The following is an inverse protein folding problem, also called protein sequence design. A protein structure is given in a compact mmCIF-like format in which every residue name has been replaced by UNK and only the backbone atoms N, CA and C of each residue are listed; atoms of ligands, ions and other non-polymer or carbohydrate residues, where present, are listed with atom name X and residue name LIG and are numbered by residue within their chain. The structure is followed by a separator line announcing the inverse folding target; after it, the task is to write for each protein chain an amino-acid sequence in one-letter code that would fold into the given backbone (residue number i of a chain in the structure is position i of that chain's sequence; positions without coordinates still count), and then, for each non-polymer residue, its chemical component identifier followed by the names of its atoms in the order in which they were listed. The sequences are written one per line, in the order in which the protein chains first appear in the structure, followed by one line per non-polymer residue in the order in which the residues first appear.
data_IF_147384955539
#
_entry.id   IF_147384955539
#
_cell.length_a   1.000
_cell.length_b   1.000
_cell.length_c   1.000
_cell.angle_alpha   90.00
_cell.angle_beta   90.00
_cell.angle_gamma   90.00
#
_symmetry.space_group_name_H-M   'P 1'
#
loop_
_entity.id
_entity.type
_entity.pdbx_description
1 polymer ?
#
# COMPACT_ATOMS: atom_id res chain seq x y z
N UNK A 1 24.56 4.87 29.01
CA UNK A 1 25.32 4.14 27.91
C UNK A 1 24.86 2.90 28.25
N UNK A 2 24.78 2.31 26.59
CA UNK A 2 24.13 0.98 26.17
C UNK A 2 24.65 0.01 26.67
N UNK A 3 24.57 -1.02 27.28
CA UNK A 3 25.12 -2.30 27.42
C UNK A 3 25.24 -3.52 26.02
N UNK A 4 26.03 -3.49 25.56
CA UNK A 4 26.18 -4.24 24.25
C UNK A 4 26.72 -5.87 24.79
N UNK A 5 25.96 -6.82 23.96
CA UNK A 5 26.19 -7.75 24.65
C UNK A 5 27.13 -8.76 22.90
N UNK A 6 28.39 -9.25 23.22
CA UNK A 6 28.60 -9.43 21.83
C UNK A 6 29.09 -11.21 22.44
N UNK A 7 28.51 -12.14 21.03
CA UNK A 7 28.50 -13.55 21.27
C UNK A 7 30.08 -13.68 20.77
N UNK A 8 30.54 -14.71 21.66
CA UNK A 8 32.12 -15.27 21.54
C UNK A 8 31.59 -16.61 20.85
N UNK A 9 32.70 -17.48 19.84
CA UNK A 9 32.86 -18.23 19.39
C UNK A 9 34.31 -19.58 20.17
N UNK A 10 34.04 -20.52 20.08
CA UNK A 10 34.70 -21.27 19.97
C UNK A 10 34.64 -22.17 18.90
N UNK A 11 35.92 -22.51 18.12
CA UNK A 11 36.20 -23.44 16.86
C UNK A 11 37.07 -24.02 17.39
N UNK A 12 37.34 -25.51 16.18
CA UNK A 12 37.61 -26.87 16.27
C UNK A 12 38.59 -26.56 15.23
N UNK A 13 39.97 -27.18 14.54
CA UNK A 13 40.11 -27.04 13.45
C UNK A 13 39.30 -27.61 12.31
N UNK A 14 38.38 -28.73 12.73
CA UNK A 14 37.15 -29.15 11.53
C UNK A 14 36.46 -28.46 11.09
N UNK A 15 36.39 -27.18 11.67
CA UNK A 15 35.18 -25.89 11.77
C UNK A 15 36.05 -24.58 11.11
N UNK A 16 37.34 -24.62 10.62
CA UNK A 16 38.12 -23.66 10.39
C UNK A 16 39.08 -22.78 11.61
N UNK A 17 38.69 -23.61 12.37
CA UNK A 17 39.92 -22.43 13.67
C UNK A 17 41.22 -23.11 13.61
N UNK A 18 41.97 -23.19 14.47
CA UNK A 18 43.87 -23.76 14.36
C UNK A 18 43.88 -24.48 15.76
N UNK A 19 44.51 -25.21 15.71
CA UNK A 19 44.40 -25.60 17.01
C UNK A 19 45.12 -25.63 18.25
N UNK A 20 45.54 -24.02 18.25
CA UNK A 20 45.89 -23.22 19.38
C UNK A 20 44.78 -22.34 19.79
N UNK A 21 43.25 -21.93 19.12
CA UNK A 21 42.14 -21.77 19.61
C UNK A 21 41.63 -22.32 20.66
N UNK A 22 42.56 -21.97 22.02
CA UNK A 22 42.27 -22.69 23.06
C UNK A 22 41.14 -21.92 24.34
N UNK A 23 40.91 -20.76 23.19
CA UNK A 23 40.01 -19.76 24.42
C UNK A 23 38.52 -18.87 23.35
N UNK A 24 37.86 -19.01 24.03
CA UNK A 24 36.63 -17.93 23.21
C UNK A 24 37.33 -16.98 22.82
N UNK A 25 37.04 -16.95 21.45
CA UNK A 25 36.93 -15.87 20.32
C UNK A 25 35.97 -14.82 19.83
N UNK A 26 35.83 -13.17 19.28
CA UNK A 26 35.01 -12.75 19.06
C UNK A 26 34.44 -13.79 17.70
N UNK A 27 33.24 -13.52 17.48
CA UNK A 27 32.48 -13.88 16.11
C UNK A 27 32.99 -12.84 15.18
N UNK A 28 33.47 -13.50 13.56
CA UNK A 28 32.90 -12.35 12.73
C UNK A 28 31.75 -12.38 12.32
N UNK A 29 31.58 -10.71 12.19
CA UNK A 29 30.43 -10.31 11.83
C UNK A 29 29.83 -10.63 10.16
N UNK A 30 30.94 -11.15 9.27
CA UNK A 30 31.07 -11.22 7.56
C UNK A 30 31.27 -12.67 7.66
N UNK A 31 31.37 -13.29 8.40
CA UNK A 31 31.76 -14.81 8.65
C UNK A 31 31.15 -15.68 9.23
N UNK A 32 30.41 -15.76 10.28
CA UNK A 32 29.71 -16.32 11.33
C UNK A 32 28.46 -15.85 11.39
N UNK A 33 27.45 -17.32 11.93
CA UNK A 33 26.20 -16.27 12.22
C UNK A 33 26.08 -17.10 13.29
N UNK A 34 24.96 -16.77 14.18
CA UNK A 34 24.48 -17.04 15.39
C UNK A 34 23.35 -17.73 15.05
N UNK A 35 23.16 -18.99 15.34
CA UNK A 35 22.19 -20.14 15.11
C UNK A 35 21.99 -20.32 17.03
N UNK A 36 20.34 -19.74 17.04
CA UNK A 36 20.28 -19.64 18.70
C UNK A 36 18.17 -20.34 18.50
N UNK A 37 18.07 -21.01 19.38
CA UNK A 37 16.78 -21.01 19.55
C UNK A 37 15.61 -19.90 19.67
N UNK A 38 16.54 -18.90 20.14
CA UNK A 38 15.52 -17.82 20.72
C UNK A 38 16.74 -16.74 20.44
N UNK A 39 15.61 -15.19 20.13
CA UNK A 39 16.08 -14.05 20.93
C UNK A 39 14.82 -13.54 21.25
N UNK A 40 15.13 -12.61 22.75
CA UNK A 40 14.21 -12.24 23.82
C UNK A 40 15.19 -10.76 23.53
N UNK A 41 14.13 -9.44 23.78
CA UNK A 41 14.17 -8.29 23.82
C UNK A 41 13.67 -8.25 25.16
N UNK A 42 14.55 -7.11 26.25
CA UNK A 42 14.00 -6.97 27.63
C UNK A 42 14.15 -5.87 27.63
N UNK A 43 12.50 -5.04 28.05
CA UNK A 43 12.78 -3.70 28.44
C UNK A 43 12.55 -3.45 29.60
N UNK A 44 12.65 -2.16 30.52
CA UNK A 44 13.02 -1.31 31.40
C UNK A 44 12.15 -2.03 32.94
N UNK A 45 10.82 -2.74 32.54
CA UNK A 45 10.18 -3.40 33.27
C UNK A 45 9.91 -4.53 34.27
N UNK A 46 10.42 -5.76 33.06
CA UNK A 46 11.13 -6.82 33.61
C UNK A 46 9.38 -8.19 33.64
N UNK A 47 9.42 -8.19 31.88
CA UNK A 47 8.42 -8.81 31.54
C UNK A 47 8.89 -9.50 30.56
N UNK A 48 9.29 -11.25 30.79
CA UNK A 48 10.54 -11.46 29.61
C UNK A 48 9.91 -12.03 28.33
N UNK A 49 8.49 -12.09 28.30
CA UNK A 49 7.69 -12.65 27.16
C UNK A 49 7.16 -12.07 26.11
N UNK A 50 6.88 -11.02 26.20
CA UNK A 50 6.37 -9.72 25.36
C UNK A 50 6.50 -10.04 23.81
N UNK A 51 8.14 -9.77 23.22
CA UNK A 51 8.55 -10.34 21.93
C UNK A 51 9.55 -11.45 21.80
N UNK A 52 9.41 -12.16 21.13
CA UNK A 52 10.32 -13.46 20.74
C UNK A 52 10.40 -13.87 19.35
N UNK A 53 11.79 -13.53 18.45
CA UNK A 53 11.47 -14.41 17.65
C UNK A 53 12.60 -15.80 18.10
N UNK A 54 11.52 -16.86 17.38
CA UNK A 54 12.18 -18.31 17.76
C UNK A 54 12.65 -19.21 16.60
N UNK A 55 12.78 -20.61 16.64
CA UNK A 55 12.87 -21.38 15.81
C UNK A 55 12.06 -22.64 16.40
N UNK A 56 11.19 -22.98 15.43
CA UNK A 56 10.31 -24.47 15.97
C UNK A 56 10.79 -25.19 14.61
N UNK A 57 11.69 -26.04 14.55
CA UNK A 57 11.56 -27.00 13.58
C UNK A 57 12.65 -26.10 12.03
N UNK A 58 11.83 -26.28 11.22
CA UNK A 58 12.09 -25.71 10.08
C UNK A 58 11.86 -24.27 9.80
N UNK A 59 11.24 -23.98 10.76
CA UNK A 59 10.23 -22.79 11.04
C UNK A 59 10.77 -21.65 11.78
N UNK A 60 10.73 -20.44 11.38
CA UNK A 60 11.13 -18.98 12.36
C UNK A 60 9.13 -18.85 12.88
N UNK A 61 9.82 -18.57 14.31
CA UNK A 61 8.25 -18.24 14.91
C UNK A 61 8.70 -16.68 15.56
N UNK A 62 7.32 -15.48 15.58
CA UNK A 62 7.10 -14.15 16.13
C UNK A 62 6.13 -14.45 17.10
N UNK A 63 6.77 -14.37 18.17
CA UNK A 63 5.95 -13.96 19.33
C UNK A 63 5.18 -12.74 19.64
N UNK A 64 4.10 -12.34 19.16
CA UNK A 64 3.84 -10.61 19.62
C UNK A 64 3.39 -10.66 21.03
N UNK A 65 3.09 -8.88 21.34
CA UNK A 65 2.70 -8.88 22.42
C UNK A 65 1.53 -9.06 22.71
N UNK A 66 0.77 -9.45 22.51
CA UNK A 66 -0.55 -10.28 22.78
C UNK A 66 -0.24 -11.92 22.88
N UNK A 67 1.16 -12.11 22.67
CA UNK A 67 1.59 -13.81 23.03
C UNK A 67 0.57 -14.57 21.97
N UNK A 68 0.96 -14.19 21.02
CA UNK A 68 0.51 -14.65 19.73
C UNK A 68 1.42 -15.15 18.72
N UNK A 69 1.48 -16.20 19.05
CA UNK A 69 2.91 -16.99 17.92
C UNK A 69 2.12 -16.80 16.41
N UNK A 70 3.08 -16.16 15.51
CA UNK A 70 2.80 -15.78 14.32
C UNK A 70 4.62 -16.50 13.17
N UNK A 71 4.07 -17.27 12.33
CA UNK A 71 4.59 -17.97 11.35
C UNK A 71 5.27 -17.11 10.71
N UNK A 72 6.73 -17.00 9.83
CA UNK A 72 6.59 -16.21 8.62
C UNK A 72 6.08 -15.75 7.57
N UNK A 73 5.12 -17.10 7.41
CA UNK A 73 4.02 -17.73 6.66
C UNK A 73 3.12 -16.85 6.62
N UNK A 74 2.42 -16.46 8.08
CA UNK A 74 1.29 -16.10 8.77
C UNK A 74 1.53 -14.24 8.61
N UNK A 75 2.88 -14.25 8.91
CA UNK A 75 2.94 -12.28 8.60
C UNK A 75 2.95 -12.21 7.47
N UNK A 76 3.60 -13.24 6.17
CA UNK A 76 3.35 -12.78 4.79
C UNK A 76 2.09 -12.62 4.10
N UNK A 77 1.14 -13.69 4.86
CA UNK A 77 -0.33 -13.34 4.75
C UNK A 77 -0.75 -12.63 5.40
N UNK A 78 -0.50 -11.86 6.79
CA UNK A 78 -0.99 -10.71 7.27
C UNK A 78 -0.61 -9.23 6.57
N UNK A 79 0.40 -9.28 6.08
CA UNK A 79 0.34 -8.28 4.94
C UNK A 79 -0.92 -8.30 4.03
N UNK A 80 -1.75 -7.83 4.21
CA UNK A 80 -2.71 -7.67 3.02
C UNK A 80 -2.64 -6.35 1.72
N UNK A 81 -1.61 -6.58 1.01
CA UNK A 81 -1.13 -5.95 0.32
C UNK A 81 -2.45 -5.98 -0.80
N UNK A 82 -2.29 -5.74 -1.77
CA UNK A 82 -3.08 -5.92 -3.14
C UNK A 82 -2.43 -7.31 -3.33
N UNK A 83 -3.29 -8.38 -3.94
CA UNK A 83 -2.70 -9.54 -4.55
C UNK A 83 -2.81 -9.38 -5.64
N UNK A 84 -1.90 -10.07 -6.20
CA UNK A 84 -1.31 -9.59 -7.98
C UNK A 84 -2.78 -9.73 -8.92
N UNK A 85 -3.68 -10.27 -8.67
CA UNK A 85 -5.20 -10.63 -9.05
C UNK A 85 -5.54 -8.99 -8.96
N UNK A 86 -5.83 -8.63 -7.47
CA UNK A 86 -6.62 -6.81 -7.34
C UNK A 86 -5.16 -5.68 -7.95
N UNK A 87 -4.23 -5.72 -8.08
CA UNK A 87 -3.33 -4.86 -8.41
C UNK A 87 -3.85 -5.30 -9.90
N UNK A 88 -3.57 -6.14 -10.74
CA UNK A 88 -3.75 -6.48 -12.34
C UNK A 88 -5.44 -6.07 -12.63
N UNK A 89 -6.34 -5.63 -11.49
CA UNK A 89 -7.46 -5.35 -11.80
C UNK A 89 -7.52 -3.65 -12.10
N UNK A 90 -6.94 -3.03 -10.92
CA UNK A 90 -6.91 -2.14 -10.29
C UNK A 90 -5.51 -1.15 -11.71
N UNK A 91 -4.64 -2.18 -11.94
CA UNK A 91 -3.88 -1.62 -13.01
C UNK A 91 -4.63 -2.06 -14.46
N UNK A 92 -5.46 -2.87 -14.54
CA UNK A 92 -6.70 -2.74 -15.85
C UNK A 92 -7.50 -1.40 -15.85
N UNK A 93 -8.36 -1.82 -14.45
CA UNK A 93 -9.24 0.07 -14.25
C UNK A 93 -8.05 0.99 -14.90
N UNK A 94 -6.96 1.20 -15.05
CA UNK A 94 -6.50 2.64 -14.67
C UNK A 94 -5.92 2.62 -16.60
N UNK A 95 -5.89 1.53 -17.13
CA UNK A 95 -5.35 1.20 -18.56
C UNK A 95 -6.70 0.95 -19.51
N UNK A 96 -7.69 0.36 -18.98
CA UNK A 96 -8.83 0.22 -19.86
C UNK A 96 -9.98 1.13 -20.13
N UNK A 97 -9.15 2.76 -19.31
CA UNK A 97 -9.58 3.97 -20.00
C UNK A 97 -8.48 4.49 -21.45
N UNK A 98 -7.85 3.57 -21.11
CA UNK A 98 -6.63 4.32 -22.90
C UNK A 98 -6.81 3.56 -23.88
N UNK A 99 -7.41 2.35 -24.26
CA UNK A 99 -7.38 1.50 -25.49
C UNK A 99 -8.96 1.44 -26.53
N UNK A 100 -9.49 1.49 -25.92
CA UNK A 100 -11.25 1.21 -26.52
C UNK A 100 -11.97 1.99 -25.88
N UNK A 101 -11.75 2.97 -25.83
CA UNK A 101 -13.52 4.12 -25.34
C UNK A 101 -13.33 5.20 -26.76
N UNK A 102 -14.51 5.78 -26.36
CA UNK A 102 -14.89 7.07 -27.51
C UNK A 102 -15.24 8.05 -26.22
N UNK A 103 -14.72 9.10 -26.59
CA UNK A 103 -14.76 10.49 -25.71
C UNK A 103 -15.79 11.68 -26.48
N UNK A 104 -16.82 12.23 -25.81
CA UNK A 104 -17.62 12.95 -26.62
C UNK A 104 -17.52 14.31 -25.48
N UNK A 105 -17.21 15.66 -26.49
CA UNK A 105 -17.08 16.71 -25.94
C UNK A 105 -18.54 17.43 -26.01
N UNK A 106 -19.28 17.90 -24.60
CA UNK A 106 -20.63 18.81 -24.95
C UNK A 106 -20.40 20.34 -24.92
N UNK A 107 -20.56 21.11 -25.61
CA UNK A 107 -20.34 22.39 -25.60
C UNK A 107 -21.64 23.47 -26.00
N UNK A 108 -21.61 24.42 -24.88
CA UNK A 108 -22.53 25.79 -24.98
C UNK A 108 -21.47 26.93 -25.32
N UNK A 109 -21.95 26.97 -26.55
CA UNK A 109 -21.13 28.40 -26.97
C UNK A 109 -19.24 28.21 -27.34
N UNK A 110 -18.35 28.70 -26.35
CA UNK A 110 -17.43 28.46 -26.05
C UNK A 110 -16.43 27.83 -25.47
N UNK A 111 -17.65 27.27 -24.41
CA UNK A 111 -18.01 26.67 -22.86
C UNK A 111 -18.00 24.75 -22.93
N UNK A 112 -17.23 24.11 -22.57
CA UNK A 112 -17.44 22.54 -22.57
C UNK A 112 -18.33 22.45 -21.29
N UNK A 113 -19.38 21.70 -21.61
CA UNK A 113 -20.26 21.83 -20.68
C UNK A 113 -20.55 20.18 -20.01
N UNK A 114 -20.12 19.53 -20.52
CA UNK A 114 -20.18 18.04 -20.45
C UNK A 114 -18.79 17.42 -21.30
N UNK A 115 -18.57 16.19 -20.37
CA UNK A 115 -17.35 15.45 -21.14
C UNK A 115 -18.16 13.84 -20.85
N UNK A 116 -18.40 13.22 -21.95
CA UNK A 116 -18.87 11.91 -21.34
C UNK A 116 -17.92 10.67 -22.09
N UNK A 117 -17.46 9.75 -21.60
CA UNK A 117 -16.44 8.92 -21.83
C UNK A 117 -17.31 7.30 -21.86
N UNK A 118 -17.62 7.07 -23.25
CA UNK A 118 -18.63 5.89 -24.00
C UNK A 118 -17.16 4.73 -23.91
N UNK A 119 -17.92 3.40 -23.71
CA UNK A 119 -17.27 1.94 -24.19
C UNK A 119 -17.11 1.43 -26.13
N UNK A 120 -17.49 2.90 -26.46
CA UNK A 120 -17.16 3.02 -28.02
C UNK A 120 -18.00 3.91 -29.06
N UNK A 121 -17.30 3.98 -29.90
CA UNK A 121 -18.25 4.75 -30.81
C UNK A 121 -19.15 5.16 -31.22
N UNK A 122 -20.27 3.80 -30.42
CA UNK A 122 -21.37 3.50 -30.78
C UNK A 122 -22.24 4.38 -29.77
N UNK A 123 -21.40 4.93 -28.40
CA UNK A 123 -22.47 5.45 -27.60
C UNK A 123 -23.63 4.43 -27.00
N UNK A 124 -23.23 3.12 -26.76
CA UNK A 124 -23.88 2.41 -26.31
C UNK A 124 -24.03 2.57 -24.64
N UNK A 125 -22.65 2.17 -24.38
CA UNK A 125 -22.84 2.45 -22.27
C UNK A 125 -21.86 3.81 -22.22
N UNK A 126 -22.03 4.43 -21.19
CA UNK A 126 -21.63 5.00 -20.17
C UNK A 126 -20.68 4.28 -19.17
N UNK A 127 -19.16 5.14 -19.44
CA UNK A 127 -18.50 5.17 -18.47
C UNK A 127 -17.97 6.06 -17.52
N UNK A 128 -18.53 7.25 -17.67
CA UNK A 128 -18.39 8.06 -17.11
C UNK A 128 -18.30 10.00 -17.58
N UNK A 129 -18.89 10.35 -16.69
CA UNK A 129 -19.18 11.68 -17.17
C UNK A 129 -18.81 12.79 -16.26
N UNK A 130 -18.64 13.93 -17.01
CA UNK A 130 -18.24 14.83 -16.54
C UNK A 130 -18.91 16.27 -16.20
N UNK A 131 -19.50 17.02 -15.76
CA UNK A 131 -20.36 17.89 -15.87
C UNK A 131 -19.72 19.61 -15.58
N UNK A 132 -20.24 20.03 -16.08
CA UNK A 132 -19.99 21.30 -15.78
C UNK A 132 -20.79 22.54 -15.60
N UNK A 133 -20.91 23.16 -14.81
CA UNK A 133 -21.60 24.27 -14.48
C UNK A 133 -20.59 25.63 -14.27
N UNK A 134 -21.20 27.04 -14.83
CA UNK A 134 -20.39 27.65 -14.93
C UNK A 134 -20.92 29.14 -14.25
N UNK A 135 -20.56 29.90 -13.76
CA UNK A 135 -20.81 31.70 -13.51
C UNK A 135 -19.99 32.72 -14.52
N UNK A 136 -20.20 33.08 -15.37
CA UNK A 136 -19.11 34.18 -15.73
C UNK A 136 -18.57 33.03 -16.86
N UNK A 137 -17.08 33.33 -16.81
CA UNK A 137 -16.07 32.56 -17.11
C UNK A 137 -15.29 31.00 -16.31
N UNK A 138 -16.05 31.06 -15.31
CA UNK A 138 -15.31 29.91 -14.36
C UNK A 138 -16.11 29.05 -13.87
N UNK A 139 -16.01 27.47 -14.05
CA UNK A 139 -16.21 26.74 -13.34
C UNK A 139 -16.70 26.69 -12.23
N UNK A 140 -18.25 27.10 -11.47
CA UNK A 140 -18.57 26.99 -10.03
C UNK A 140 -18.88 25.63 -9.80
N UNK A 141 -19.47 24.86 -10.66
CA UNK A 141 -19.20 23.24 -10.14
C UNK A 141 -18.95 22.32 -11.36
N UNK A 142 -18.36 20.91 -10.89
CA UNK A 142 -18.06 20.02 -11.52
C UNK A 142 -18.73 18.49 -10.59
N UNK A 143 -19.17 17.96 -11.43
CA UNK A 143 -19.95 16.83 -11.46
C UNK A 143 -19.32 15.45 -12.06
N UNK A 144 -18.32 14.72 -11.33
CA UNK A 144 -18.01 13.13 -11.90
C UNK A 144 -19.27 12.16 -11.37
N UNK A 145 -19.25 11.14 -12.58
CA UNK A 145 -19.97 10.29 -12.36
C UNK A 145 -19.43 9.28 -13.10
N UNK A 146 -19.80 8.12 -12.10
CA UNK A 146 -19.36 6.71 -12.69
C UNK A 146 -20.44 5.66 -12.94
N UNK A 147 -19.88 4.99 -13.89
CA UNK A 147 -21.62 4.07 -14.01
C UNK A 147 -20.50 2.36 -14.22
N UNK A 148 -21.42 1.47 -13.73
CA UNK A 148 -21.07 0.22 -13.78
C UNK A 148 -21.15 -0.24 -15.41
N UNK A 149 -21.26 -1.95 -15.85
CA UNK A 149 -21.12 -2.11 -17.27
C UNK A 149 -22.42 -2.36 -17.45
N UNK A 150 -23.11 -2.30 -16.39
CA UNK A 150 -24.38 -1.81 -17.33
C UNK A 150 -25.00 -0.79 -17.67
N UNK A 151 -24.21 0.60 -17.68
CA UNK A 151 -24.89 1.30 -18.03
C UNK A 151 -25.64 2.48 -16.49
N UNK A 152 -25.50 2.10 -15.28
CA UNK A 152 -26.02 2.53 -14.26
C UNK A 152 -25.39 3.02 -13.32
N UNK A 153 -25.40 4.67 -12.73
CA UNK A 153 -24.86 4.98 -12.16
C UNK A 153 -24.48 4.63 -10.67
N UNK A 154 -23.28 4.46 -10.50
CA UNK A 154 -22.41 3.62 -9.02
C UNK A 154 -22.09 4.97 -8.45
N UNK A 155 -21.45 5.92 -8.78
CA UNK A 155 -20.71 6.95 -8.16
C UNK A 155 -21.33 8.15 -8.44
N UNK A 156 -20.98 9.43 -7.48
CA UNK A 156 -21.02 10.37 -8.03
C UNK A 156 -20.15 11.88 -6.81
N UNK A 157 -19.23 12.10 -7.70
CA UNK A 157 -18.54 13.67 -6.90
C UNK A 157 -18.99 14.69 -7.34
N UNK A 158 -19.49 15.51 -6.38
CA UNK A 158 -19.64 16.96 -6.48
C UNK A 158 -18.82 17.76 -6.35
N UNK A 159 -17.71 18.35 -6.86
CA UNK A 159 -16.94 19.77 -6.49
C UNK A 159 -17.81 20.80 -6.58
N UNK A 160 -17.68 21.90 -5.85
CA UNK A 160 -18.29 23.72 -5.99
C UNK A 160 -17.17 23.92 -5.58
N UNK A 161 -17.12 25.31 -6.57
CA UNK A 161 -15.60 26.05 -6.57
C UNK A 161 -16.48 27.56 -6.12
N UNK A 162 -15.62 28.31 -4.87
CA UNK A 162 -15.81 29.54 -4.72
C UNK A 162 -14.96 30.07 -5.05
N UNK A 163 -15.05 31.43 -5.58
CA UNK A 163 -14.02 32.37 -5.97
C UNK A 163 -13.88 33.70 -4.98
N UNK A 164 -12.06 34.35 -5.10
CA UNK A 164 -12.07 35.24 -4.79
C UNK A 164 -11.31 36.15 -5.88
N UNK A 165 -11.69 37.04 -6.61
CA UNK A 165 -11.38 37.34 -8.05
C UNK A 165 -11.18 36.28 -8.57
N UNK A 166 -10.06 36.14 -9.88
CA UNK A 166 -9.88 35.38 -10.89
C UNK A 166 -9.33 34.05 -9.75
N UNK A 167 -9.32 34.00 -8.47
CA UNK A 167 -8.22 32.82 -8.10
C UNK A 167 -9.48 32.05 -7.10
N UNK A 168 -8.91 30.86 -7.07
CA UNK A 168 -10.41 29.47 -6.68
C UNK A 168 -9.95 29.80 -4.82
N UNK A 169 -10.80 30.24 -4.09
CA UNK A 169 -10.67 30.15 -2.65
C UNK A 169 -10.95 29.32 -1.79
N UNK A 170 -11.69 28.33 -2.37
CA UNK A 170 -12.30 26.77 -1.88
C UNK A 170 -12.72 25.83 -2.46
N UNK A 171 -12.49 24.19 -2.64
CA UNK A 171 -13.42 23.71 -2.82
C UNK A 171 -14.11 22.77 -2.29
N UNK A 172 -15.22 22.77 -2.16
CA UNK A 172 -15.93 21.67 -1.06
C UNK A 172 -16.47 20.73 -2.04
N UNK A 173 -15.69 18.92 -1.60
CA UNK A 173 -16.59 17.75 -2.60
C UNK A 173 -17.55 17.05 -1.89
N UNK A 174 -19.00 16.39 -2.30
CA UNK A 174 -19.53 15.86 -1.81
C UNK A 174 -19.52 14.44 -2.75
N UNK A 175 -19.23 13.57 -1.84
CA UNK A 175 -19.59 11.68 -2.81
C UNK A 175 -21.20 11.40 -2.13
N UNK A 176 -21.77 11.20 -3.46
CA UNK A 176 -23.07 10.27 -2.80
C UNK A 176 -22.64 8.90 -4.00
N UNK A 177 -23.35 7.80 -3.16
CA UNK A 177 -23.10 6.35 -3.97
C UNK A 177 -23.92 6.65 -5.05
#
# INVERSE_FOLDING_TARGET
MVDRISPLKIEGPASGGSQTDDFPTSASRNEDFVDCRGVTVQDDTSNDDLVRVSRDGDDMTFLDKNNTVKTLTELLASGGGLTPTTHAVLDQLVHALAEDYYEEYTRSGNKVTNITVWTDSGKTTKIREEQYTYTGNKITQEVDIQYDGSGVEVERLTLTYAYSGSLVLNVTSVRTP
#
